data_IF_183090307881
#
_entry.id   IF_183090307881
#
_cell.length_a   1.000
_cell.length_b   1.000
_cell.length_c   1.000
_cell.angle_alpha   90.00
_cell.angle_beta   90.00
_cell.angle_gamma   90.00
#
_symmetry.space_group_name_H-M   'P 1'
#
loop_
_entity.id
_entity.type
_entity.pdbx_description
1 polymer ?
#
# COMPACT_ATOMS: atom_id res chain seq x y z
N UNK A 1 3.43 -4.95 6.99
CA UNK A 1 2.67 -3.70 6.27
C UNK A 1 2.57 -2.39 6.44
N UNK A 2 2.53 -1.52 5.49
CA UNK A 2 2.63 -0.32 5.82
C UNK A 2 1.22 0.35 5.23
N UNK A 3 1.05 1.21 6.25
CA UNK A 3 -0.85 1.71 6.07
C UNK A 3 -0.35 3.56 6.21
N UNK A 4 -0.43 3.98 4.37
CA UNK A 4 -0.09 5.38 4.56
C UNK A 4 -1.38 6.17 3.39
N UNK A 5 -1.66 7.19 3.92
CA UNK A 5 -2.53 8.15 3.35
C UNK A 5 -2.12 8.46 2.28
N UNK A 6 -0.45 8.64 1.45
CA UNK A 6 0.16 9.09 0.85
C UNK A 6 1.37 8.50 0.66
N UNK A 7 2.41 9.46 0.18
CA UNK A 7 3.82 8.76 -0.03
C UNK A 7 4.75 7.96 1.21
N UNK A 8 4.85 6.72 1.19
CA UNK A 8 5.67 5.99 2.49
C UNK A 8 6.76 6.75 3.27
N UNK A 9 6.39 7.07 4.28
CA UNK A 9 7.26 7.76 5.49
C UNK A 9 8.52 7.29 5.39
N UNK A 10 9.73 7.96 5.25
CA UNK A 10 10.89 7.08 5.08
C UNK A 10 11.39 6.34 4.19
N UNK A 11 10.78 6.09 2.87
CA UNK A 11 11.09 5.18 2.10
C UNK A 11 12.00 5.04 1.62
N UNK A 12 13.50 6.10 1.77
CA UNK A 12 14.62 5.77 1.08
C UNK A 12 15.62 4.80 2.87
N UNK A 13 15.21 5.36 3.95
CA UNK A 13 15.32 4.19 4.83
C UNK A 13 15.12 2.56 4.48
N UNK A 14 13.37 2.27 4.34
CA UNK A 14 13.26 1.49 4.12
C UNK A 14 13.35 0.50 2.75
N UNK A 15 13.92 1.32 1.86
CA UNK A 15 14.41 0.73 0.77
C UNK A 15 15.79 0.41 1.17
N UNK A 16 16.73 0.79 1.87
CA UNK A 16 17.86 0.24 2.13
C UNK A 16 17.73 -0.76 3.21
N UNK A 17 16.86 -1.18 3.69
CA UNK A 17 16.88 -2.12 5.21
C UNK A 17 16.31 -3.40 4.02
N UNK A 18 15.38 -3.16 3.22
CA UNK A 18 14.53 -4.27 2.88
C UNK A 18 15.67 -4.88 1.24
N UNK A 19 16.46 -3.95 1.38
CA UNK A 19 17.39 -4.31 -0.42
C UNK A 19 18.23 -6.03 0.02
N UNK A 20 17.62 -6.78 -1.13
CA UNK A 20 18.44 -8.20 -1.22
C UNK A 20 17.74 -8.91 -0.32
N UNK A 21 17.04 -8.32 0.89
CA UNK A 21 16.43 -9.49 2.11
C UNK A 21 14.83 -9.82 1.04
N UNK A 22 14.19 -9.22 -0.03
CA UNK A 22 12.85 -9.84 0.11
C UNK A 22 12.43 -11.49 -0.02
N UNK A 23 13.59 -12.26 0.50
CA UNK A 23 12.66 -13.47 0.79
C UNK A 23 12.59 -13.70 2.17
N UNK A 24 12.69 -12.78 2.92
CA UNK A 24 12.47 -12.85 4.37
C UNK A 24 11.69 -11.90 4.62
N UNK A 25 10.62 -11.62 3.83
CA UNK A 25 9.84 -10.59 4.27
C UNK A 25 8.81 -10.32 3.15
N UNK A 26 7.49 -10.68 3.21
CA UNK A 26 6.48 -9.90 2.93
C UNK A 26 5.90 -8.65 2.85
N UNK A 27 6.14 -7.68 1.62
CA UNK A 27 5.88 -6.25 2.28
C UNK A 27 4.98 -6.22 1.33
N UNK A 28 3.64 -5.44 2.18
CA UNK A 28 2.24 -4.57 1.82
C UNK A 28 2.68 -3.64 2.10
N UNK A 29 1.70 -3.02 0.79
CA UNK A 29 1.81 -1.06 1.12
C UNK A 29 0.00 -0.92 0.97
N UNK A 30 -0.33 -0.14 2.13
CA UNK A 30 -2.19 -0.04 1.57
C UNK A 30 -2.01 1.29 2.15
N UNK A 31 -3.02 2.02 0.68
CA UNK A 31 -2.79 3.78 0.30
C UNK A 31 -4.20 3.98 0.06
N UNK A 32 -4.16 5.38 0.29
CA UNK A 32 -5.52 5.82 -0.33
C UNK A 32 -5.88 5.93 -1.60
N UNK A 33 -7.06 5.34 -2.25
CA UNK A 33 -7.73 5.37 -3.50
C UNK A 33 -7.19 6.39 -4.54
N UNK A 34 -6.15 6.53 -5.15
CA UNK A 34 -5.27 7.73 -6.03
C UNK A 34 -4.73 7.75 -6.00
N UNK A 35 -3.45 7.73 -4.90
CA UNK A 35 -1.87 7.70 -4.41
C UNK A 35 -1.70 6.01 -5.27
N UNK A 36 -1.14 6.66 -6.28
CA UNK A 36 0.41 5.78 -6.30
C UNK A 36 1.77 5.65 -6.04
N UNK A 37 2.70 4.59 -5.61
CA UNK A 37 3.76 4.32 -5.15
C UNK A 37 4.65 4.21 -6.68
N UNK A 38 5.22 5.38 -6.67
CA UNK A 38 6.51 5.84 -7.62
C UNK A 38 7.52 5.13 -7.13
N UNK A 39 7.83 3.79 -7.40
CA UNK A 39 9.30 3.36 -7.24
C UNK A 39 10.01 2.63 -8.38
N UNK A 40 11.03 2.34 -8.63
CA UNK A 40 11.82 1.67 -9.72
C UNK A 40 11.37 0.21 -9.40
N UNK A 41 11.31 -0.52 -10.61
CA UNK A 41 11.31 -2.06 -10.51
C UNK A 41 12.01 -3.02 -9.56
N UNK A 42 13.52 -2.62 -9.39
CA UNK A 42 14.71 -2.94 -8.43
C UNK A 42 14.19 -2.73 -6.91
N UNK A 43 12.80 -2.20 -6.90
CA UNK A 43 12.32 -1.63 -5.12
C UNK A 43 11.73 -2.67 -4.46
N UNK A 44 12.00 -2.85 -3.28
CA UNK A 44 11.52 -3.75 -2.52
C UNK A 44 9.96 -3.48 -2.43
N UNK A 45 9.52 -2.50 -2.71
CA UNK A 45 8.04 -2.35 -2.62
C UNK A 45 7.52 -2.47 -4.07
N UNK A 46 8.45 -2.41 -5.34
CA UNK A 46 7.87 -2.31 -6.57
C UNK A 46 6.45 -3.71 -6.74
N UNK A 47 5.44 -3.45 -6.84
CA UNK A 47 3.90 -4.14 -6.74
C UNK A 47 3.34 -4.74 -5.52
N UNK A 48 4.05 -3.84 -4.37
CA UNK A 48 3.65 -4.54 -3.21
C UNK A 48 2.22 -3.13 -2.50
N UNK A 49 1.73 -2.83 -3.92
CA UNK A 49 0.79 -1.80 -3.21
C UNK A 49 -0.46 -2.58 -3.12
N UNK A 50 -1.59 -2.03 -2.17
CA UNK A 50 -2.68 -2.42 -2.20
C UNK A 50 -3.86 -1.48 -2.07
N UNK A 51 -4.69 -1.07 -3.34
CA UNK A 51 -4.90 0.08 -3.06
C UNK A 51 -6.26 -0.23 -1.72
N UNK A 52 -6.77 1.10 -1.22
CA UNK A 52 -8.07 1.11 -0.23
C UNK A 52 -8.92 1.46 -1.29
N UNK A 53 -10.17 0.99 -0.79
CA UNK A 53 -11.60 0.80 -1.56
C UNK A 53 -12.26 2.13 -1.54
N UNK A 54 -12.80 2.41 -3.09
CA UNK A 54 -13.04 3.63 -3.09
C UNK A 54 -14.29 3.71 -2.55
N UNK A 55 -14.40 4.83 -1.68
CA UNK A 55 -15.71 5.20 -0.74
C UNK A 55 -16.88 5.39 -1.60
N UNK A 56 -16.74 6.40 -2.56
CA UNK A 56 -17.61 7.18 -3.12
C UNK A 56 -18.72 6.29 -4.01
N UNK A 57 -18.00 5.13 -4.20
CA UNK A 57 -19.06 3.59 -5.08
C UNK A 57 -19.46 3.39 -4.29
N UNK A 58 -19.20 3.62 -3.02
CA UNK A 58 -20.45 2.08 -1.91
C UNK A 58 -20.93 3.09 -1.25
N UNK A 59 -21.11 4.40 -1.20
CA UNK A 59 -21.84 5.50 -0.41
C UNK A 59 -22.97 5.52 -1.71
N UNK A 60 -23.14 5.32 -2.93
CA UNK A 60 -23.82 6.17 -3.91
C UNK A 60 -24.47 4.75 -4.08
N UNK A 61 -24.08 3.39 -4.02
CA UNK A 61 -24.49 2.17 -3.79
C UNK A 61 -24.96 0.90 -3.19
N UNK A 62 -25.64 1.91 -1.87
CA UNK A 62 -26.38 1.50 -0.42
C UNK A 62 -25.34 -0.01 -0.27
N UNK A 63 -24.12 -0.49 -0.52
CA UNK A 63 -23.82 -1.70 0.73
C UNK A 63 -23.39 -0.91 1.88
N UNK A 64 -23.39 -1.35 3.03
CA UNK A 64 -22.74 -1.30 4.33
C UNK A 64 -22.65 -2.96 4.53
N UNK A 65 -21.22 -2.43 3.59
CA UNK A 65 -19.82 -3.94 4.08
C UNK A 65 -19.90 -3.63 5.67
N UNK A 66 -20.07 -4.17 6.45
CA UNK A 66 -19.42 -4.50 7.65
C UNK A 66 -18.31 -5.69 7.49
N UNK A 67 -17.26 -5.24 7.76
CA UNK A 67 -16.19 -5.82 8.30
C UNK A 67 -15.02 -5.61 9.48
N UNK A 68 -15.85 -5.87 10.78
CA UNK A 68 -15.40 -6.12 11.15
C UNK A 68 -16.08 -7.33 12.26
N UNK A 69 -16.20 -8.72 11.82
CA UNK A 69 -16.12 -10.05 12.15
C UNK A 69 -15.45 -11.04 11.45
#
# INVERSE_FOLDING_TARGET
MFLTRGPLPLLPLWERFFKGHGKYFSIYVHTDPGYVLNVSSGSPFYGRQIPSKVWIVSTLYGKFVWILH
#
